data_IF_946931882839
#
_entry.id   IF_946931882839
#
_cell.length_a   1.000
_cell.length_b   1.000
_cell.length_c   1.000
_cell.angle_alpha   90.00
_cell.angle_beta   90.00
_cell.angle_gamma   90.00
#
_symmetry.space_group_name_H-M   'P 1'
#
loop_
_entity.id
_entity.type
_entity.pdbx_description
1 polymer ?
#
# COMPACT_ATOMS: atom_id res chain seq x y z
N UNK A 1 0.47 -10.26 -0.61
CA UNK A 1 1.85 -10.62 0.79
C UNK A 1 0.58 -11.68 1.70
N UNK A 2 0.64 -13.44 1.88
CA UNK A 2 -0.05 -13.71 3.33
C UNK A 2 0.65 -12.96 4.59
N UNK A 3 -0.59 -12.78 5.67
CA UNK A 3 -0.44 -12.25 6.86
C UNK A 3 0.75 -13.46 7.52
N UNK A 4 1.78 -12.91 8.45
CA UNK A 4 2.28 -13.91 9.08
C UNK A 4 1.52 -15.04 9.63
N UNK A 5 0.87 -15.31 10.32
CA UNK A 5 -0.01 -16.19 10.96
C UNK A 5 -0.31 -17.13 9.94
N UNK A 6 0.07 -16.74 8.89
CA UNK A 6 -0.80 -18.38 8.40
C UNK A 6 0.88 -19.05 7.76
N UNK A 7 2.14 -18.65 8.00
CA UNK A 7 3.75 -19.13 8.60
C UNK A 7 3.90 -20.04 9.46
N UNK A 8 2.82 -20.01 10.60
CA UNK A 8 2.88 -20.77 12.02
C UNK A 8 3.10 -21.76 11.40
N UNK A 9 3.62 -23.30 12.14
CA UNK A 9 3.67 -24.21 11.83
C UNK A 9 4.08 -24.97 10.72
N UNK A 10 4.12 -23.98 9.67
CA UNK A 10 4.93 -24.30 8.52
C UNK A 10 6.72 -23.71 8.21
N UNK A 11 7.55 -24.29 8.88
CA UNK A 11 8.63 -23.27 9.00
C UNK A 11 9.85 -23.70 7.34
N UNK A 12 9.31 -24.39 6.93
CA UNK A 12 9.70 -24.91 5.45
C UNK A 12 9.24 -23.68 4.32
N UNK A 13 8.35 -24.10 4.37
CA UNK A 13 7.25 -23.04 3.45
C UNK A 13 7.16 -21.29 4.08
N UNK A 14 7.75 -20.75 5.21
CA UNK A 14 7.69 -19.79 5.86
C UNK A 14 9.34 -19.42 5.04
N UNK A 15 10.08 -20.39 5.00
CA UNK A 15 11.52 -20.49 4.99
C UNK A 15 11.98 -19.95 3.20
N UNK A 16 11.06 -20.70 2.74
CA UNK A 16 10.74 -20.25 0.74
C UNK A 16 10.30 -19.11 0.84
N UNK A 17 8.79 -19.07 1.20
CA UNK A 17 8.43 -17.49 1.49
C UNK A 17 9.41 -15.94 1.65
N UNK A 18 10.61 -16.40 2.71
CA UNK A 18 11.26 -15.37 2.34
C UNK A 18 12.11 -14.88 1.28
N UNK A 19 12.82 -16.33 1.02
CA UNK A 19 13.65 -16.48 0.37
C UNK A 19 13.54 -15.82 -0.93
N UNK A 20 11.76 -15.97 -1.54
CA UNK A 20 11.52 -15.77 -2.62
C UNK A 20 11.57 -14.37 -2.35
N UNK A 21 11.00 -13.71 -1.73
CA UNK A 21 10.90 -12.26 -1.55
C UNK A 21 11.69 -11.37 -1.69
N UNK A 22 13.22 -11.87 -0.44
CA UNK A 22 14.66 -11.81 -0.84
C UNK A 22 15.27 -11.49 -2.42
N UNK A 23 14.62 -13.01 -2.88
CA UNK A 23 15.21 -13.12 -4.37
C UNK A 23 14.46 -11.66 -5.48
N UNK A 24 13.93 -10.92 -4.84
CA UNK A 24 13.22 -9.83 -5.80
C UNK A 24 14.27 -8.68 -5.82
N UNK A 25 15.03 -8.83 -4.54
CA UNK A 25 16.24 -7.63 -4.47
C UNK A 25 17.64 -7.75 -4.42
N UNK A 26 17.88 -9.25 -4.91
CA UNK A 26 18.57 -9.80 -4.76
C UNK A 26 18.80 -10.99 -5.91
N UNK A 27 19.02 -10.85 -6.92
CA UNK A 27 19.22 -11.99 -8.38
C UNK A 27 19.75 -13.52 -8.45
N UNK A 28 20.69 -13.20 -7.29
CA UNK A 28 21.60 -14.29 -7.36
C UNK A 28 20.97 -15.52 -6.36
N UNK A 29 19.93 -15.36 -5.66
CA UNK A 29 18.87 -16.05 -5.55
C UNK A 29 18.06 -16.76 -6.53
N UNK A 30 17.67 -18.07 -6.80
CA UNK A 30 16.81 -18.51 -6.86
C UNK A 30 15.03 -18.10 -6.95
N UNK A 31 14.30 -17.89 -7.78
CA UNK A 31 13.31 -17.56 -7.32
C UNK A 31 12.44 -18.96 -7.10
N UNK A 32 11.79 -19.18 -5.75
CA UNK A 32 11.34 -20.41 -5.03
C UNK A 32 9.90 -20.46 -5.29
N UNK A 33 9.12 -21.42 -5.11
CA UNK A 33 7.55 -22.07 -5.43
C UNK A 33 7.61 -22.05 -3.49
N UNK A 34 6.85 -21.48 -2.41
CA UNK A 34 6.63 -21.80 -1.14
C UNK A 34 5.80 -23.21 -0.91
N UNK A 35 6.20 -24.56 -1.78
CA UNK A 35 5.37 -25.78 -1.08
C UNK A 35 5.60 -26.18 0.04
N UNK A 36 6.45 -25.91 0.80
CA UNK A 36 6.89 -26.15 2.40
C UNK A 36 7.70 -27.80 1.93
N UNK A 37 7.88 -27.92 0.56
CA UNK A 37 9.25 -29.15 0.80
C UNK A 37 10.31 -28.89 0.32
N UNK A 38 11.41 -29.41 1.40
CA UNK A 38 12.65 -29.24 1.47
C UNK A 38 14.01 -29.70 -0.25
N UNK A 39 14.06 -29.31 -0.83
CA UNK A 39 14.13 -30.01 -1.77
C UNK A 39 15.69 -29.26 -2.59
N UNK A 40 16.22 -29.61 -3.27
CA UNK A 40 17.45 -29.31 -3.61
C UNK A 40 17.57 -27.86 -4.29
N UNK A 41 16.30 -27.34 -4.96
CA UNK A 41 16.29 -25.72 -5.42
C UNK A 41 16.54 -25.01 -3.54
N UNK A 42 15.61 -25.71 -3.05
CA UNK A 42 15.42 -24.81 -1.83
C UNK A 42 16.97 -24.36 -1.13
N UNK A 43 17.59 -25.78 -0.84
CA UNK A 43 19.06 -25.70 -0.57
C UNK A 43 19.65 -24.82 -1.32
N UNK A 44 19.59 -25.01 -2.89
CA UNK A 44 21.05 -24.28 -2.98
C UNK A 44 20.49 -22.59 -2.90
N UNK A 45 19.25 -22.35 -2.42
CA UNK A 45 18.65 -20.83 -2.26
C UNK A 45 19.54 -20.80 -0.90
N UNK A 46 19.39 -21.33 -0.05
CA UNK A 46 20.19 -21.06 1.23
C UNK A 46 21.63 -21.76 1.36
N UNK A 47 22.14 -22.57 0.77
CA UNK A 47 23.78 -21.86 0.36
C UNK A 47 24.07 -20.39 -0.56
N UNK A 48 23.47 -20.30 -1.42
CA UNK A 48 23.44 -19.23 -2.18
C UNK A 48 23.44 -18.16 -0.96
N UNK A 49 22.55 -18.24 -0.10
CA UNK A 49 22.11 -16.99 0.63
C UNK A 49 23.01 -16.81 1.93
N UNK A 50 23.98 -18.23 2.24
CA UNK A 50 24.88 -18.17 3.25
C UNK A 50 25.94 -17.50 2.79
N UNK A 51 26.63 -18.05 1.80
CA UNK A 51 27.48 -17.72 1.23
C UNK A 51 27.60 -16.17 0.68
N UNK A 52 26.54 -15.45 0.50
CA UNK A 52 26.85 -13.96 -0.02
C UNK A 52 26.27 -13.18 1.07
N UNK A 53 26.12 -13.84 2.74
CA UNK A 53 25.95 -13.35 3.70
C UNK A 53 26.94 -13.34 5.02
N UNK A 54 27.75 -13.77 4.89
CA UNK A 54 29.13 -14.25 5.22
C UNK A 54 28.87 -15.72 6.30
N UNK A 55 27.62 -16.30 5.82
CA UNK A 55 27.76 -17.41 7.00
C UNK A 55 28.50 -18.71 6.24
N UNK A 56 28.61 -19.62 7.16
CA UNK A 56 29.08 -20.95 6.56
C UNK A 56 27.86 -21.53 5.71
N UNK A 57 28.59 -21.82 4.11
CA UNK A 57 27.81 -22.50 3.15
C UNK A 57 27.18 -23.62 3.43
N UNK A 58 26.48 -24.11 4.23
CA UNK A 58 26.49 -25.72 4.63
C UNK A 58 25.05 -26.32 4.05
N UNK A 59 23.86 -25.35 3.27
CA UNK A 59 23.09 -25.49 2.96
C UNK A 59 21.58 -25.72 3.84
N UNK A 60 22.18 -25.92 5.52
CA UNK A 60 20.99 -26.34 6.34
C UNK A 60 20.97 -25.05 7.14
N UNK A 61 19.50 -25.19 7.29
CA UNK A 61 19.27 -23.97 8.09
C UNK A 61 18.95 -23.82 9.48
N UNK A 62 19.92 -23.81 10.15
CA UNK A 62 20.08 -23.53 12.13
C UNK A 62 19.86 -22.04 12.61
N UNK A 63 19.46 -21.53 13.58
CA UNK A 63 19.19 -20.51 14.05
C UNK A 63 19.82 -19.05 13.46
N UNK A 64 21.21 -19.35 13.45
CA UNK A 64 21.72 -18.04 12.62
C UNK A 64 21.74 -17.56 11.17
N UNK A 65 21.29 -18.64 10.69
CA UNK A 65 21.03 -18.93 9.29
C UNK A 65 19.16 -18.47 9.04
N UNK A 66 18.57 -18.62 10.06
CA UNK A 66 16.99 -18.70 9.61
C UNK A 66 17.07 -16.89 10.33
N UNK A 67 18.03 -16.74 11.39
CA UNK A 67 17.98 -15.13 12.17
C UNK A 67 18.14 -14.27 11.17
N UNK A 68 19.29 -14.58 10.19
CA UNK A 68 19.61 -13.56 8.83
C UNK A 68 18.99 -13.79 7.92
N UNK A 69 18.08 -14.84 7.54
CA UNK A 69 17.13 -14.83 6.60
C UNK A 69 16.16 -13.79 7.01
N UNK A 70 15.20 -14.09 8.60
CA UNK A 70 14.15 -13.14 8.60
C UNK A 70 14.89 -11.69 8.78
N UNK A 71 16.03 -11.26 9.04
CA UNK A 71 16.70 -10.01 9.10
C UNK A 71 16.45 -9.36 7.90
N UNK A 72 16.99 -10.17 6.98
CA UNK A 72 17.21 -9.51 5.17
C UNK A 72 16.02 -9.54 4.64
N UNK A 73 15.26 -10.32 4.97
CA UNK A 73 13.65 -10.10 4.77
C UNK A 73 12.75 -8.91 5.40
N UNK A 74 13.17 -8.97 6.74
CA UNK A 74 12.39 -7.66 7.09
C UNK A 74 13.00 -6.25 6.32
N UNK A 75 14.40 -6.22 6.31
CA UNK A 75 14.34 -4.99 5.40
C UNK A 75 14.04 -4.92 3.72
N UNK A 76 14.09 -6.02 3.45
CA UNK A 76 13.47 -6.37 2.13
C UNK A 76 12.10 -5.46 2.01
N UNK A 77 10.70 -6.20 2.57
CA UNK A 77 9.87 -6.02 3.07
C UNK A 77 9.77 -4.53 3.30
N UNK A 78 10.51 -4.01 4.16
CA UNK A 78 10.32 -2.47 4.51
C UNK A 78 10.42 -1.35 3.59
N UNK A 79 11.47 -1.97 2.92
CA UNK A 79 12.04 -1.47 1.91
C UNK A 79 10.88 -1.15 -0.11
N UNK A 80 10.08 -2.55 -0.30
CA UNK A 80 9.28 -2.56 -0.99
C UNK A 80 7.95 -2.42 -0.53
N UNK A 81 7.49 -2.33 0.66
CA UNK A 81 6.06 -2.50 1.19
C UNK A 81 5.87 -1.06 0.72
N UNK A 82 4.39 -0.90 0.23
CA UNK A 82 3.92 0.13 0.19
C UNK A 82 3.53 0.80 1.39
N UNK A 83 3.77 2.01 1.78
CA UNK A 83 3.63 2.90 3.02
C UNK A 83 1.98 2.47 3.41
N UNK A 84 1.91 2.33 5.15
CA UNK A 84 0.54 2.38 5.46
C UNK A 84 -0.04 3.73 5.33
N UNK A 85 -1.51 3.54 4.35
CA UNK A 85 -2.04 4.77 4.37
C UNK A 85 -2.26 5.36 5.91
N UNK A 86 -2.31 6.52 5.79
CA UNK A 86 -2.79 7.11 7.17
C UNK A 86 -4.26 7.26 7.38
N UNK A 87 -4.55 6.52 8.49
CA UNK A 87 -6.44 7.02 8.59
C UNK A 87 -6.50 8.27 9.21
N UNK A 88 -6.32 8.91 7.37
CA UNK A 88 -7.16 10.50 7.59
C UNK A 88 -8.22 11.01 7.60
N UNK A 89 -9.20 9.77 7.90
CA UNK A 89 -10.46 10.08 8.33
C UNK A 89 -11.05 10.07 9.38
N UNK A 90 -11.81 11.13 10.41
CA UNK A 90 -11.56 11.35 11.37
C UNK A 90 -12.36 10.50 12.19
N UNK A 91 -13.80 10.34 11.66
CA UNK A 91 -14.35 9.14 11.91
C UNK A 91 -16.04 9.00 11.28
N UNK A 92 -16.35 7.83 11.27
CA UNK A 92 -17.46 7.20 10.65
C UNK A 92 -18.90 8.06 10.75
N UNK A 93 -19.05 9.18 11.28
CA UNK A 93 -19.76 9.97 11.91
C UNK A 93 -19.46 11.75 11.17
N UNK A 94 -18.15 11.32 11.16
CA UNK A 94 -17.81 13.24 10.42
C UNK A 94 -18.56 13.18 9.59
N UNK A 95 -18.79 14.55 9.18
CA UNK A 95 -19.41 15.13 7.95
C UNK A 95 -18.94 16.54 8.22
N UNK A 96 -19.10 17.04 6.96
CA UNK A 96 -19.12 18.40 6.40
C UNK A 96 -19.74 19.27 5.91
N UNK A 97 -20.90 20.34 6.31
CA UNK A 97 -21.36 20.77 5.54
C UNK A 97 -20.96 22.06 4.77
N UNK A 98 -21.59 21.95 3.69
CA UNK A 98 -21.33 23.96 3.01
C UNK A 98 -21.70 24.71 4.03
N UNK A 99 -19.97 25.59 3.79
CA UNK A 99 -20.03 26.69 4.42
C UNK A 99 -18.96 26.34 6.08
N UNK A 100 -19.01 24.98 5.97
CA UNK A 100 -17.84 24.50 7.04
C UNK A 100 -16.86 24.72 6.88
N UNK A 101 -15.91 24.30 8.59
CA UNK A 101 -14.62 24.43 7.98
C UNK A 101 -13.91 23.41 8.77
N UNK A 102 -12.60 23.13 9.14
CA UNK A 102 -12.37 21.94 9.54
C UNK A 102 -10.99 21.62 8.72
N UNK A 103 -9.55 21.30 9.35
CA UNK A 103 -8.25 20.87 8.78
C UNK A 103 -8.53 19.34 8.39
N UNK A 104 -9.32 19.08 8.39
CA UNK A 104 -9.37 17.65 7.33
C UNK A 104 -10.13 17.85 6.25
N UNK A 105 -10.76 19.04 5.68
CA UNK A 105 -10.58 18.88 4.48
C UNK A 105 -9.09 19.42 3.45
N UNK A 106 -8.09 20.15 4.16
CA UNK A 106 -7.28 20.08 3.36
C UNK A 106 -6.32 18.84 2.59
N UNK A 107 -6.78 17.68 3.48
CA UNK A 107 -6.59 16.52 2.39
C UNK A 107 -7.77 16.53 1.44
N UNK A 108 -8.78 16.42 1.65
CA UNK A 108 -10.01 16.70 0.38
C UNK A 108 -9.67 17.15 -0.56
N UNK A 109 -9.55 18.67 -0.03
CA UNK A 109 -9.01 19.79 -0.91
C UNK A 109 -7.69 19.19 -1.91
N UNK A 110 -6.75 18.95 -1.30
CA UNK A 110 -5.64 18.20 -1.92
C UNK A 110 -5.79 17.22 -2.90
N UNK A 111 -6.85 16.02 -2.68
CA UNK A 111 -7.38 15.21 -3.40
C UNK A 111 -7.91 15.45 -4.75
N UNK A 112 -8.93 16.44 -4.72
CA UNK A 112 -9.24 17.41 -5.98
C UNK A 112 -8.68 18.03 -6.42
N UNK A 113 -7.59 18.92 -5.81
CA UNK A 113 -6.75 19.53 -6.63
C UNK A 113 -5.98 18.97 -7.93
N UNK A 114 -5.60 17.59 -6.64
CA UNK A 114 -4.86 16.08 -7.97
C UNK A 114 -5.39 16.13 -8.85
N UNK A 115 -7.03 15.50 -8.83
CA UNK A 115 -7.79 14.94 -9.86
C UNK A 115 -8.10 16.39 -10.50
N UNK A 116 -8.33 17.51 -10.45
CA UNK A 116 -8.84 18.54 -11.48
C UNK A 116 -7.71 18.82 -12.77
N UNK A 117 -6.28 18.32 -12.96
CA UNK A 117 -5.57 18.20 -13.65
C UNK A 117 -5.58 16.82 -14.45
N UNK A 118 -6.22 15.93 -14.57
CA UNK A 118 -6.77 15.00 -15.34
C UNK A 118 -8.28 14.55 -15.55
N UNK A 119 -8.99 15.33 -14.18
CA UNK A 119 -10.41 15.22 -14.73
C UNK A 119 -10.84 16.73 -15.39
N UNK A 120 -11.55 16.49 -16.55
CA UNK A 120 -11.89 18.54 -16.88
C UNK A 120 -13.00 19.03 -16.17
N UNK A 121 -13.82 18.12 -15.46
CA UNK A 121 -15.37 18.17 -14.62
C UNK A 121 -14.90 18.68 -13.36
N UNK A 122 -13.59 18.12 -12.89
CA UNK A 122 -13.32 18.95 -11.15
C UNK A 122 -12.56 20.41 -11.00
N UNK A 123 -13.47 20.66 -10.80
CA UNK A 123 -12.85 22.36 -10.27
C UNK A 123 -11.37 22.27 -9.78
N UNK A 124 -10.53 23.49 -10.04
CA UNK A 124 -9.03 23.86 -9.68
C UNK A 124 -9.63 24.88 -8.42
N UNK A 125 -9.52 24.22 -7.02
CA UNK A 125 -9.88 24.97 -5.97
C UNK A 125 -9.30 25.09 -5.04
N UNK A 126 -8.89 26.23 -4.24
CA UNK A 126 -8.36 26.09 -3.24
C UNK A 126 -8.06 25.21 -2.28
N UNK A 127 -6.94 25.42 -1.23
CA UNK A 127 -7.01 23.82 -0.22
C UNK A 127 -6.43 24.91 1.22
N UNK A 128 -8.02 25.41 1.72
CA UNK A 128 -7.76 26.41 2.49
C UNK A 128 -9.01 25.68 3.53
N UNK A 129 -9.06 24.44 3.73
CA UNK A 129 -9.94 23.94 4.70
C UNK A 129 -11.38 24.40 5.21
N UNK A 130 -11.77 25.11 3.94
CA UNK A 130 -13.09 25.39 3.97
C UNK A 130 -14.13 25.14 3.01
N UNK A 131 -15.26 24.47 3.36
CA UNK A 131 -16.21 23.49 2.31
C UNK A 131 -17.14 24.69 1.73
N UNK A 132 -16.76 25.35 0.86
CA UNK A 132 -16.93 26.58 0.13
C UNK A 132 -16.54 26.52 -1.34
N UNK A 133 -17.66 27.77 -2.11
CA UNK A 133 -17.36 27.65 -3.59
C UNK A 133 -17.07 26.29 -3.85
N UNK A 134 -15.77 25.85 -4.30
CA UNK A 134 -14.98 25.05 -5.79
C UNK A 134 -15.30 23.63 -4.64
N UNK A 135 -14.66 23.78 -3.34
CA UNK A 135 -14.79 22.27 -2.79
C UNK A 135 -16.50 21.52 -2.68
N UNK A 136 -17.51 22.84 -2.28
CA UNK A 136 -18.64 22.74 -2.67
C UNK A 136 -19.16 21.81 -3.73
N UNK A 137 -19.05 22.30 -4.90
CA UNK A 137 -19.07 21.86 -6.51
C UNK A 137 -18.16 20.53 -6.73
N UNK A 138 -17.17 20.92 -6.39
CA UNK A 138 -16.65 19.26 -6.32
C UNK A 138 -17.20 18.31 -5.62
N UNK A 139 -17.75 18.76 -4.61
CA UNK A 139 -18.57 17.80 -3.56
C UNK A 139 -19.71 16.92 -4.19
N UNK A 140 -20.36 17.99 -4.95
CA UNK A 140 -21.44 18.12 -5.46
C UNK A 140 -21.41 17.31 -7.04
N UNK A 141 -20.54 17.36 -7.54
CA UNK A 141 -19.98 16.82 -8.92
C UNK A 141 -19.80 14.78 -8.53
N UNK A 142 -18.79 14.74 -7.41
CA UNK A 142 -18.59 13.27 -6.76
C UNK A 142 -19.59 12.73 -6.61
N UNK A 143 -20.82 13.38 -6.26
CA UNK A 143 -21.87 12.72 -5.45
C UNK A 143 -22.79 12.18 -6.82
N UNK A 144 -23.06 13.38 -7.59
CA UNK A 144 -23.49 13.06 -9.14
C UNK A 144 -22.91 11.98 -9.73
N UNK A 145 -21.82 11.71 -9.98
CA UNK A 145 -21.03 10.97 -10.86
C UNK A 145 -20.82 9.29 -10.03
N UNK A 146 -21.12 9.47 -8.29
CA UNK A 146 -21.00 8.03 -7.73
C UNK A 146 -22.58 7.81 -7.48
N UNK A 147 -23.67 8.19 -8.40
CA UNK A 147 -25.29 8.26 -8.11
C UNK A 147 -25.36 7.95 -6.29
N UNK A 148 -24.79 9.08 -5.72
CA UNK A 148 -25.36 9.35 -4.40
C UNK A 148 -26.19 10.64 -4.21
N UNK A 149 -26.49 11.00 -3.30
CA UNK A 149 -27.78 11.89 -2.97
C UNK A 149 -26.55 13.59 -2.89
N UNK A 150 -27.45 14.47 -4.06
CA UNK A 150 -26.25 15.62 -4.03
C UNK A 150 -26.82 16.38 -3.07
N UNK A 151 -26.68 16.25 -1.73
CA UNK A 151 -26.29 17.31 -0.67
C UNK A 151 -25.82 17.91 -0.59
N UNK A 152 -24.35 18.38 -1.26
CA UNK A 152 -23.16 19.06 -1.09
C UNK A 152 -22.21 18.91 0.48
N UNK A 153 -22.87 17.86 0.97
CA UNK A 153 -22.35 17.53 2.88
C UNK A 153 -21.54 16.75 2.25
N UNK A 154 -20.01 16.68 2.65
CA UNK A 154 -18.68 16.27 2.36
C UNK A 154 -18.81 15.21 3.82
N UNK A 155 -19.08 13.47 3.41
CA UNK A 155 -19.72 12.59 4.59
C UNK A 155 -18.71 11.41 3.97
N UNK A 156 -18.25 10.06 4.34
CA UNK A 156 -17.95 8.89 4.51
C UNK A 156 -17.85 8.49 3.47
N UNK A 157 -19.29 8.71 2.79
CA UNK A 157 -19.40 7.68 1.17
C UNK A 157 -19.31 9.08 0.07
N UNK A 158 -19.03 10.06 0.27
CA UNK A 158 -17.92 10.96 -0.62
C UNK A 158 -16.47 10.67 -0.22
N UNK A 159 -16.22 10.52 1.16
CA UNK A 159 -14.78 9.91 1.09
C UNK A 159 -14.21 8.84 0.61
N UNK A 160 -15.54 7.57 0.54
CA UNK A 160 -14.88 6.63 -0.17
C UNK A 160 -14.68 6.48 -1.63
N UNK A 161 -15.93 7.46 -2.25
CA UNK A 161 -15.83 8.19 -3.48
C UNK A 161 -14.61 8.43 -4.18
N UNK A 162 -14.02 9.46 -3.24
CA UNK A 162 -12.99 10.32 -3.82
C UNK A 162 -11.94 9.63 -3.18
N UNK A 163 -11.64 8.83 -2.52
CA UNK A 163 -10.69 8.00 -2.82
C UNK A 163 -10.09 6.92 -3.33
N UNK A 164 -11.19 5.94 -4.23
CA UNK A 164 -11.32 5.49 -5.02
C UNK A 164 -10.94 6.23 -6.48
N UNK A 165 -11.23 7.14 -6.65
CA UNK A 165 -10.99 8.08 -8.04
C UNK A 165 -9.71 8.27 -8.01
N UNK A 166 -9.49 9.41 -6.81
CA UNK A 166 -7.62 9.38 -6.91
C UNK A 166 -6.85 7.97 -6.96
N UNK A 167 -6.84 6.88 -6.44
CA UNK A 167 -6.40 6.29 -6.80
C UNK A 167 -6.38 5.36 -8.22
N UNK A 168 -7.97 5.61 -8.57
CA UNK A 168 -7.52 5.11 -10.10
C UNK A 168 -7.16 6.22 -11.26
N UNK A 169 -6.78 7.69 -10.98
CA UNK A 169 -6.37 8.58 -11.43
C UNK A 169 -5.22 8.98 -11.38
N UNK A 170 -4.78 8.63 -10.25
CA UNK A 170 -3.47 9.22 -9.66
C UNK A 170 -2.37 8.29 -9.39
N UNK A 171 -2.87 7.08 -8.72
CA UNK A 171 -1.55 6.62 -7.59
C UNK A 171 -1.37 5.43 -9.34
N UNK A 172 -2.79 5.33 -10.21
CA UNK A 172 -2.12 4.14 -11.29
C UNK A 172 -1.13 4.46 -12.30
N UNK A 173 -1.14 6.21 -12.79
CA UNK A 173 -0.55 6.16 -13.77
C UNK A 173 0.73 6.79 -13.06
N UNK A 174 1.40 6.63 -11.87
CA UNK A 174 2.61 6.77 -11.18
C UNK A 174 3.62 5.31 -11.70
N UNK A 175 2.72 4.44 -12.31
CA UNK A 175 3.33 3.07 -12.38
C UNK A 175 4.05 2.78 -13.47
N UNK A 176 4.31 3.89 -14.55
CA UNK A 176 4.39 4.30 -15.74
C UNK A 176 5.59 4.89 -15.91
N UNK A 177 7.00 4.80 -15.33
CA UNK A 177 8.26 5.53 -16.04
C UNK A 177 9.36 3.84 -15.73
#
# INVERSE_FOLDING_TARGET
MLPERFLLGRPVRSLQTMLRAISLSYPFLPRLVPDGIFEERTELAVVLFQQNFGLPPTGTVDNDTWDAIASVYRGVVARTRLPRGADVYPSPSFRVEPGGETLHLLVVQSMFKSLSHVVDEVQDAEVDGRHADGTAANTLWLQGRGNLEESGVFDNLSWDLLTRLYAIFITRNLSVE
#
